data_IF_424488348372
#
_entry.id   IF_424488348372
#
_cell.length_a   1.000
_cell.length_b   1.000
_cell.length_c   1.000
_cell.angle_alpha   90.00
_cell.angle_beta   90.00
_cell.angle_gamma   90.00
#
_symmetry.space_group_name_H-M   'P 1'
#
loop_
_entity.id
_entity.type
_entity.pdbx_description
1 polymer ?
#
# COMPACT_ATOMS: atom_id res chain seq x y z
N UNK A 1 14.21 0.70 13.58
CA UNK A 1 14.83 0.01 12.02
C UNK A 1 14.45 0.62 10.83
N UNK A 2 15.04 0.49 10.36
CA UNK A 2 14.79 1.04 8.49
C UNK A 2 14.47 -0.13 7.66
N UNK A 3 13.76 -0.81 7.92
CA UNK A 3 13.14 -1.80 6.91
C UNK A 3 10.91 -1.71 7.56
N UNK A 4 10.89 -1.44 6.44
CA UNK A 4 8.97 -0.86 6.09
C UNK A 4 9.10 -2.61 6.37
N UNK A 5 7.76 -3.09 6.69
CA UNK A 5 6.84 -4.25 7.19
C UNK A 5 5.73 -4.13 6.84
N UNK A 6 4.33 -4.88 6.13
CA UNK A 6 3.17 -4.65 6.63
C UNK A 6 3.21 -5.87 7.49
N UNK A 7 2.21 -6.00 8.57
CA UNK A 7 1.59 -6.68 9.27
C UNK A 7 0.54 -7.27 8.29
N UNK A 8 0.11 -8.75 8.74
CA UNK A 8 -1.14 -8.91 7.94
C UNK A 8 -1.69 -9.87 9.04
N UNK A 9 -3.06 -9.79 9.17
CA UNK A 9 -4.34 -10.32 10.44
C UNK A 9 -5.44 -10.87 9.11
N UNK A 10 -5.77 -11.96 9.49
CA UNK A 10 -7.00 -12.65 8.75
C UNK A 10 -8.24 -12.23 10.07
N UNK A 11 -9.44 -12.83 9.58
CA UNK A 11 -10.87 -11.87 10.47
C UNK A 11 -11.78 -12.85 9.90
N UNK A 12 -12.22 -14.38 10.41
CA UNK A 12 -13.27 -15.19 10.47
C UNK A 12 -15.02 -14.55 10.82
N UNK A 13 -14.65 -13.92 11.72
CA UNK A 13 -16.23 -13.37 12.65
C UNK A 13 -16.52 -12.48 12.20
N UNK A 14 -17.96 -12.08 12.38
CA UNK A 14 -18.37 -10.74 11.61
C UNK A 14 -18.12 -9.63 11.38
N UNK A 15 -18.77 -9.12 10.52
CA UNK A 15 -18.26 -7.30 10.00
C UNK A 15 -18.30 -6.09 10.98
N UNK A 16 -19.20 -6.49 12.09
CA UNK A 16 -19.46 -5.45 13.04
C UNK A 16 -18.30 -5.31 14.45
N UNK A 17 -17.62 -6.83 14.21
CA UNK A 17 -16.48 -6.66 15.66
C UNK A 17 -15.34 -6.45 14.49
N UNK A 18 -15.16 -7.04 12.93
CA UNK A 18 -13.90 -6.91 12.25
C UNK A 18 -14.04 -5.54 11.89
N UNK A 19 -14.73 -4.95 11.73
CA UNK A 19 -14.17 -2.83 11.41
C UNK A 19 -13.58 -2.08 12.84
N UNK A 20 -14.82 -3.05 14.22
CA UNK A 20 -14.39 -2.21 15.51
C UNK A 20 -12.74 -2.63 15.92
N UNK A 21 -12.49 -4.06 15.42
CA UNK A 21 -11.09 -4.45 15.17
C UNK A 21 -10.27 -3.62 14.34
N UNK A 22 -10.20 -3.73 13.55
CA UNK A 22 -9.66 -2.81 12.03
C UNK A 22 -9.50 -1.26 12.67
N UNK A 23 -10.38 -0.33 13.04
CA UNK A 23 -10.70 1.03 13.66
C UNK A 23 -9.84 0.73 15.13
N UNK A 24 -10.07 -0.16 16.28
CA UNK A 24 -8.63 0.13 17.46
C UNK A 24 -7.65 0.25 16.52
N UNK A 25 -7.08 -0.44 15.66
CA UNK A 25 -5.79 -0.70 15.19
C UNK A 25 -5.01 0.47 14.57
N UNK A 26 -6.40 1.45 13.72
CA UNK A 26 -5.77 2.49 12.57
C UNK A 26 -4.46 2.59 11.72
N UNK A 27 -4.09 1.56 11.37
CA UNK A 27 -2.64 1.13 10.56
C UNK A 27 -2.41 1.46 9.66
N UNK A 28 -1.88 2.51 8.92
CA UNK A 28 -1.13 2.24 7.73
C UNK A 28 -0.21 1.49 7.25
N UNK A 29 0.09 0.18 8.02
CA UNK A 29 1.19 -0.93 8.13
C UNK A 29 0.64 -1.99 8.55
N UNK A 30 -0.97 -2.25 8.91
CA UNK A 30 -1.38 -3.37 9.36
C UNK A 30 -2.98 -3.35 7.97
N UNK A 31 -2.79 -5.03 7.12
CA UNK A 31 -4.39 -4.69 7.08
C UNK A 31 -4.68 -6.18 7.62
N UNK A 32 -6.04 -6.26 7.23
CA UNK A 32 -6.60 -7.72 7.65
C UNK A 32 -7.70 -8.18 7.10
N UNK A 33 -7.45 -9.26 6.39
CA UNK A 33 -8.30 -9.83 5.46
C UNK A 33 -9.55 -10.19 6.39
N UNK A 34 -10.99 -10.41 5.49
CA UNK A 34 -12.08 -10.50 6.33
C UNK A 34 -12.91 -12.03 5.48
N UNK A 35 -12.80 -13.02 6.46
CA UNK A 35 -13.46 -14.27 5.57
C UNK A 35 -14.61 -14.76 6.19
N UNK A 36 -15.78 -14.00 6.26
CA UNK A 36 -16.85 -14.46 7.14
C UNK A 36 -17.50 -15.86 7.08
N UNK A 37 -17.49 -16.39 8.73
CA UNK A 37 -18.28 -17.61 8.64
C UNK A 37 -16.89 -18.72 8.35
N UNK A 38 -15.84 -18.21 7.90
CA UNK A 38 -14.88 -19.33 7.49
C UNK A 38 -13.96 -20.21 8.46
N UNK A 39 -13.75 -21.70 8.83
CA UNK A 39 -13.88 -22.63 9.60
C UNK A 39 -12.31 -22.56 9.68
N UNK A 40 -11.71 -22.03 9.05
CA UNK A 40 -10.42 -21.83 8.80
C UNK A 40 -9.93 -20.42 10.57
N UNK A 41 -8.72 -21.09 10.74
CA UNK A 41 -8.54 -19.92 11.97
C UNK A 41 -7.51 -18.99 11.71
N UNK A 42 -7.35 -17.77 11.96
CA UNK A 42 -7.14 -16.52 11.68
C UNK A 42 -6.21 -16.39 11.36
N UNK A 43 -5.15 -17.07 11.46
CA UNK A 43 -3.65 -17.05 11.06
C UNK A 43 -3.65 -17.77 9.98
N UNK A 44 -4.28 -19.09 9.71
CA UNK A 44 -4.42 -19.75 8.14
C UNK A 44 -4.82 -18.51 7.15
N UNK A 45 -5.97 -17.80 7.64
CA UNK A 45 -6.64 -16.64 6.66
C UNK A 45 -5.06 -15.54 6.62
N UNK A 46 -4.44 -14.94 7.88
CA UNK A 46 -3.37 -13.99 7.84
C UNK A 46 -2.14 -14.73 6.57
N UNK A 47 -2.04 -15.97 6.71
CA UNK A 47 -1.12 -16.64 5.92
C UNK A 47 -1.27 -16.87 4.38
N UNK A 48 -2.32 -17.59 3.85
CA UNK A 48 -2.59 -17.31 2.68
C UNK A 48 -2.72 -15.82 2.15
N UNK A 49 -3.27 -14.67 2.47
CA UNK A 49 -3.41 -13.68 2.15
C UNK A 49 -2.17 -12.94 2.11
N UNK A 50 -1.18 -12.76 2.89
CA UNK A 50 0.31 -12.77 2.93
C UNK A 50 1.05 -13.32 2.17
N UNK A 51 0.61 -14.22 1.52
CA UNK A 51 1.50 -15.52 0.68
C UNK A 51 0.95 -14.49 -0.46
N UNK A 52 -0.34 -14.07 -1.18
CA UNK A 52 -0.92 -13.15 -1.72
C UNK A 52 -0.16 -11.72 -2.22
N UNK A 53 0.04 -11.37 -0.97
CA UNK A 53 0.94 -9.70 -0.68
C UNK A 53 2.22 -9.69 -1.27
N UNK A 54 2.72 -10.36 -0.46
CA UNK A 54 4.10 -11.00 -1.48
C UNK A 54 4.53 -11.52 -2.50
N UNK A 55 3.25 -11.94 -3.52
CA UNK A 55 3.87 -12.95 -4.59
C UNK A 55 3.88 -11.95 -5.78
N UNK A 56 2.96 -10.69 -5.41
CA UNK A 56 2.89 -9.62 -6.37
C UNK A 56 4.27 -8.92 -6.26
N UNK A 57 5.11 -8.52 -7.54
CA UNK A 57 6.50 -8.28 -7.33
C UNK A 57 6.26 -6.18 -7.42
N UNK A 58 5.15 -6.18 -8.38
CA UNK A 58 4.59 -4.70 -8.43
C UNK A 58 4.18 -4.14 -7.07
N UNK A 59 4.42 -2.88 -6.37
CA UNK A 59 3.91 -2.81 -5.37
C UNK A 59 2.87 -1.93 -5.63
N UNK A 60 2.69 -1.35 -6.83
CA UNK A 60 1.73 0.13 -7.32
C UNK A 60 0.81 -0.78 -7.93
N UNK A 61 0.59 -2.56 -8.38
CA UNK A 61 -0.53 -2.73 -8.39
C UNK A 61 -1.01 -3.80 -7.85
N UNK A 62 -2.49 -3.53 -7.84
CA UNK A 62 -4.14 -3.67 -7.28
C UNK A 62 -4.10 -5.28 -6.76
N UNK A 63 -4.30 -5.48 -5.64
CA UNK A 63 -4.24 -7.22 -5.10
C UNK A 63 -5.77 -7.75 -6.04
N UNK A 64 -6.70 -7.03 -5.93
CA UNK A 64 -8.28 -7.62 -6.13
C UNK A 64 -8.25 -8.88 -7.13
N UNK A 65 -9.08 -9.46 -6.81
CA UNK A 65 -9.45 -10.77 -7.79
C UNK A 65 -8.57 -12.05 -7.35
N UNK A 66 -7.40 -11.64 -7.05
CA UNK A 66 -5.99 -12.47 -6.59
C UNK A 66 -6.97 -13.70 -5.76
N UNK A 67 -6.54 -14.88 -6.10
CA UNK A 67 -6.85 -15.69 -5.68
C UNK A 67 -6.72 -16.45 -4.06
N UNK A 68 -7.03 -16.74 -3.09
CA UNK A 68 -6.87 -17.29 -2.10
C UNK A 68 -6.86 -18.78 -2.04
N UNK A 69 -6.16 -19.21 -1.62
CA UNK A 69 -6.29 -21.01 -1.03
C UNK A 69 -6.98 -21.19 0.39
N UNK A 70 -7.99 -20.98 0.40
CA UNK A 70 -9.26 -20.76 1.69
C UNK A 70 -10.34 -21.83 1.57
N UNK A 71 -10.86 -21.88 2.90
CA UNK A 71 -12.38 -22.67 2.71
C UNK A 71 -13.12 -22.38 1.64
N UNK A 72 -14.26 -22.51 1.39
CA UNK A 72 -15.45 -22.02 0.60
C UNK A 72 -16.41 -21.50 2.09
N UNK A 73 -17.18 -20.84 1.95
CA UNK A 73 -18.38 -20.44 3.03
C UNK A 73 -19.51 -20.78 2.69
N UNK A 74 -20.68 -20.75 3.46
CA UNK A 74 -21.44 -21.16 3.04
C UNK A 74 -22.56 -19.87 2.93
N UNK A 75 -22.87 -20.27 2.02
CA UNK A 75 -23.89 -18.82 1.16
C UNK A 75 -24.29 -17.93 2.18
N UNK A 76 -24.68 -18.40 3.26
CA UNK A 76 -25.37 -17.29 4.14
C UNK A 76 -24.61 -16.53 4.64
N UNK A 77 -23.11 -16.93 4.78
CA UNK A 77 -22.49 -16.07 5.48
C UNK A 77 -21.54 -15.09 4.52
N UNK A 78 -21.40 -15.12 2.87
CA UNK A 78 -20.49 -14.92 2.07
C UNK A 78 -21.24 -13.40 1.78
N UNK A 79 -20.37 -12.09 2.39
CA UNK A 79 -20.73 -10.55 2.40
C UNK A 79 -21.37 -10.12 1.30
N UNK A 80 -22.27 -9.81 1.24
CA UNK A 80 -23.20 -9.10 -0.19
C UNK A 80 -21.94 -7.59 -0.30
N UNK A 81 -22.73 -6.66 -1.45
CA UNK A 81 -21.61 -5.44 -1.84
C UNK A 81 -21.79 -4.66 -0.75
N UNK A 82 -23.43 -4.54 -0.43
CA UNK A 82 -23.34 -3.28 0.91
C UNK A 82 -22.14 -3.75 1.90
N UNK A 83 -22.17 -5.06 2.43
CA UNK A 83 -21.43 -5.22 3.45
C UNK A 83 -19.91 -5.04 3.24
N UNK A 84 -19.29 -5.89 1.57
CA UNK A 84 -18.06 -5.42 1.14
C UNK A 84 -17.84 -3.54 1.40
N UNK A 85 -18.69 -3.11 0.81
CA UNK A 85 -18.60 -1.65 0.63
C UNK A 85 -17.99 -0.86 2.01
N UNK A 86 -18.96 -1.52 3.52
CA UNK A 86 -18.75 -0.87 4.65
C UNK A 86 -17.55 -1.25 5.22
N UNK A 87 -16.78 -2.55 4.96
CA UNK A 87 -15.74 -2.94 5.52
C UNK A 87 -14.62 -2.49 4.69
N UNK A 88 -14.92 -2.04 3.56
CA UNK A 88 -13.72 -1.30 3.05
C UNK A 88 -13.70 0.25 3.53
N UNK A 89 -14.88 0.58 3.74
CA UNK A 89 -14.87 1.94 4.58
C UNK A 89 -14.28 2.34 6.06
N UNK A 90 -14.36 1.03 6.73
CA UNK A 90 -13.58 0.90 7.77
C UNK A 90 -12.54 0.11 8.24
N UNK A 91 -11.76 0.32 7.07
CA UNK A 91 -10.50 -0.20 7.08
C UNK A 91 -10.26 -2.14 7.14
N UNK A 92 -10.91 -2.31 6.84
CA UNK A 92 -11.04 -4.39 6.60
C UNK A 92 -11.81 -4.81 5.42
N UNK A 93 -10.45 -5.66 5.07
CA UNK A 93 -9.97 -5.83 3.83
C UNK A 93 -11.42 -7.15 3.34
N UNK A 94 -12.39 -7.14 2.55
CA UNK A 94 -13.72 -8.22 2.42
C UNK A 94 -12.62 -9.11 2.00
N UNK A 95 -12.99 -10.17 1.53
CA UNK A 95 -13.09 -11.89 0.77
C UNK A 95 -14.03 -12.07 -0.05
N UNK A 96 -14.12 -12.71 -1.32
CA UNK A 96 -15.50 -13.11 -1.53
C UNK A 96 -15.27 -14.40 -2.22
N UNK A 97 -16.28 -15.12 -2.42
CA UNK A 97 -16.22 -16.31 -3.19
C UNK A 97 -16.74 -16.13 -4.53
N UNK A 98 -15.93 -16.11 -5.50
CA UNK A 98 -15.75 -15.59 -7.01
C UNK A 98 -16.70 -16.88 -7.88
N UNK A 99 -16.51 -17.34 -8.95
CA UNK A 99 -16.72 -18.06 -10.20
C UNK A 99 -15.61 -19.41 -9.45
N UNK A 100 -16.23 -20.18 -9.92
CA UNK A 100 -15.54 -21.72 -9.51
C UNK A 100 -15.08 -21.93 -8.22
N UNK A 101 -16.31 -21.31 -7.44
CA UNK A 101 -15.87 -21.44 -5.69
C UNK A 101 -14.32 -21.13 -5.62
N UNK A 102 -14.03 -19.92 -5.96
CA UNK A 102 -12.78 -19.51 -5.57
C UNK A 102 -13.35 -18.38 -4.49
N UNK A 103 -12.02 -18.19 -3.23
CA UNK A 103 -11.92 -16.99 -2.33
C UNK A 103 -10.77 -16.36 -3.17
N UNK A 104 -11.43 -14.91 -3.34
CA UNK A 104 -10.86 -14.21 -4.03
C UNK A 104 -10.28 -12.75 -3.36
N UNK A 105 -9.65 -11.23 -3.31
CA UNK A 105 -9.49 -10.22 -2.72
C UNK A 105 -10.90 -9.26 -3.35
N UNK A 106 -11.43 -8.99 -2.69
CA UNK A 106 -12.06 -7.84 -3.43
C UNK A 106 -11.40 -6.07 -3.39
N UNK A 107 -10.98 -6.01 -2.47
CA UNK A 107 -9.57 -4.18 -2.38
C UNK A 107 -8.80 -4.88 -1.21
N UNK A 108 -7.41 -5.07 -1.47
CA UNK A 108 -6.57 -5.37 -0.28
C UNK A 108 -6.35 -3.13 -0.04
N UNK A 109 -6.63 -3.05 1.32
CA UNK A 109 -6.89 -1.69 2.60
C UNK A 109 -5.80 -2.25 3.80
N UNK A 110 -5.26 -0.92 4.15
CA UNK A 110 -4.75 -0.85 5.29
C UNK A 110 -5.85 -1.24 6.60
N UNK A 111 -5.46 -0.85 7.66
CA UNK A 111 -6.73 -0.17 8.85
C UNK A 111 -6.80 0.92 9.08
N UNK A 112 -6.01 1.82 7.64
CA UNK A 112 -5.67 3.39 8.55
C UNK A 112 -7.33 3.84 7.37
N UNK A 113 -7.79 4.74 8.76
CA UNK A 113 -9.36 5.24 7.76
C UNK A 113 -9.45 6.50 8.37
N UNK A 114 -8.68 7.00 9.67
CA UNK A 114 -8.55 8.14 10.01
C UNK A 114 -7.55 8.54 10.29
N UNK A 115 -6.55 10.17 10.48
CA UNK A 115 -5.51 10.76 11.09
C UNK A 115 -5.23 10.94 12.03
N UNK A 116 -4.44 11.68 12.46
CA UNK A 116 -3.85 11.59 13.91
C UNK A 116 -5.24 12.51 14.73
N UNK A 117 -5.80 13.53 13.96
CA UNK A 117 -6.64 14.33 14.65
C UNK A 117 -7.97 13.80 14.65
N UNK A 118 -8.11 12.48 14.10
CA UNK A 118 -9.61 12.04 13.99
C UNK A 118 -10.89 12.14 12.99
N UNK A 119 -9.61 12.66 12.01
CA UNK A 119 -10.41 12.90 10.91
C UNK A 119 -10.48 12.18 9.80
N UNK A 120 -11.14 11.34 8.98
CA UNK A 120 -11.23 10.52 7.91
C UNK A 120 -9.97 10.86 6.75
N UNK A 121 -9.44 9.98 6.51
CA UNK A 121 -8.59 10.52 5.42
C UNK A 121 -8.22 8.58 4.83
N UNK A 122 -7.58 8.89 3.82
CA UNK A 122 -7.60 8.09 2.84
C UNK A 122 -5.76 7.68 2.79
N UNK A 123 -5.22 8.86 3.21
CA UNK A 123 -3.54 8.84 2.51
C UNK A 123 -2.92 7.29 2.69
N UNK A 124 -3.66 6.21 3.60
CA UNK A 124 -3.08 5.20 3.44
C UNK A 124 -3.71 4.30 3.59
N UNK A 125 -5.01 4.43 2.89
CA UNK A 125 -5.97 2.96 2.86
C UNK A 125 -5.25 2.20 2.22
N UNK A 126 -5.24 2.20 0.82
CA UNK A 126 -4.64 1.38 -0.19
C UNK A 126 -3.60 0.82 0.17
N UNK A 127 -3.23 -0.49 0.61
CA UNK A 127 -2.15 -1.14 0.65
C UNK A 127 -0.99 -1.13 -0.49
N UNK A 128 -1.46 -1.03 -1.80
CA UNK A 128 0.14 -0.38 -2.80
C UNK A 128 0.11 0.76 -2.36
N UNK A 129 0.03 1.88 -1.71
CA UNK A 129 0.36 3.12 -0.90
C UNK A 129 1.49 3.09 -0.24
N UNK A 130 1.34 2.14 0.43
CA UNK A 130 2.38 1.90 1.80
C UNK A 130 3.77 1.09 1.21
N UNK A 131 2.95 0.12 0.32
CA UNK A 131 4.27 -0.90 -0.60
C UNK A 131 5.10 0.20 -1.62
N UNK A 132 4.36 0.60 -2.10
CA UNK A 132 5.03 1.61 -3.26
C UNK A 132 6.06 2.59 -2.47
N UNK A 133 5.72 3.23 -0.95
CA UNK A 133 6.78 4.34 -0.25
C UNK A 133 7.98 3.38 0.19
N UNK A 134 7.69 1.97 0.56
CA UNK A 134 8.65 1.49 0.52
C UNK A 134 9.69 0.79 -0.11
N UNK A 135 8.76 0.41 -1.34
CA UNK A 135 9.86 0.06 -2.59
C UNK A 135 10.82 1.25 -3.23
N UNK A 136 10.08 3.00 -3.33
CA UNK A 136 10.89 3.80 -3.51
C UNK A 136 12.19 4.23 -2.52
N UNK A 137 11.92 3.98 -1.11
CA UNK A 137 12.11 4.33 -0.44
C UNK A 137 13.43 3.21 -0.47
N UNK A 138 13.89 2.12 -0.51
CA UNK A 138 14.42 0.86 -0.56
C UNK A 138 15.40 1.04 -2.11
N UNK A 139 15.12 1.44 -3.25
CA UNK A 139 15.70 2.04 -4.24
C UNK A 139 16.68 2.79 -4.15
N UNK A 140 16.01 4.31 -3.42
CA UNK A 140 16.70 5.47 -3.69
C UNK A 140 18.23 4.78 -2.41
N UNK A 141 17.78 4.38 -1.57
CA UNK A 141 18.97 4.07 -0.67
C UNK A 141 20.24 2.98 -0.88
N UNK A 142 19.41 2.03 -1.75
CA UNK A 142 20.27 1.44 -2.40
C UNK A 142 21.20 1.92 -3.70
N UNK A 143 20.72 3.23 -4.31
CA UNK A 143 21.27 3.86 -5.19
C UNK A 143 22.63 4.73 -4.55
N UNK A 144 21.90 5.61 -3.50
CA UNK A 144 22.84 6.32 -2.36
C UNK A 144 23.75 5.20 -1.86
N UNK A 145 23.62 4.01 -1.61
CA UNK A 145 24.90 3.37 -0.68
C UNK A 145 25.65 2.87 -1.91
N UNK A 146 25.38 2.51 -3.08
CA UNK A 146 25.96 1.72 -4.18
C UNK A 146 27.31 2.96 -4.96
N UNK A 147 26.45 4.23 -5.25
CA UNK A 147 26.84 5.49 -5.58
C UNK A 147 27.80 5.93 -4.61
N UNK A 148 27.78 6.43 -3.70
CA UNK A 148 28.37 7.17 -2.81
C UNK A 148 28.83 6.75 -1.46
N UNK A 149 29.62 4.80 -1.76
CA UNK A 149 30.09 4.18 -0.04
C UNK A 149 30.85 5.20 0.72
N UNK A 150 31.49 6.09 0.29
CA UNK A 150 32.72 6.38 0.92
C UNK A 150 33.06 8.15 0.96
N UNK A 151 32.17 8.55 -0.15
CA UNK A 151 31.63 9.90 -0.49
C UNK A 151 32.01 11.18 0.38
N UNK A 152 33.15 11.75 0.24
CA UNK A 152 33.46 13.36 1.18
C UNK A 152 32.01 14.17 1.19
N UNK A 153 31.66 14.20 2.35
CA UNK A 153 30.37 15.31 2.29
C UNK A 153 30.81 16.43 2.56
N UNK A 154 31.09 17.24 0.72
CA UNK A 154 31.70 18.30 0.58
C UNK A 154 30.54 19.76 0.08
N UNK A 155 30.43 20.68 -0.56
CA UNK A 155 29.26 21.23 -1.00
C UNK A 155 28.88 20.89 -2.43
N UNK A 156 29.71 20.22 -2.88
CA UNK A 156 29.24 19.16 -4.32
C UNK A 156 28.50 18.04 -4.15
N UNK A 157 28.39 17.77 -2.53
CA UNK A 157 27.80 15.92 -2.40
C UNK A 157 26.25 16.53 -2.48
N UNK A 158 25.64 17.40 -1.93
CA UNK A 158 24.01 17.68 -2.41
C UNK A 158 23.84 17.40 -3.77
N UNK A 159 24.17 18.22 -4.44
CA UNK A 159 23.72 18.29 -5.52
C UNK A 159 23.96 16.71 -6.01
N UNK A 160 25.04 16.24 -6.44
CA UNK A 160 25.16 15.15 -6.75
C UNK A 160 24.02 13.71 -6.41
N UNK A 161 24.31 13.53 -5.01
CA UNK A 161 22.99 13.05 -4.51
C UNK A 161 21.41 13.52 -5.04
N UNK A 162 21.17 14.47 -5.13
CA UNK A 162 19.93 14.61 -5.81
C UNK A 162 19.87 14.44 -6.82
N UNK A 163 20.53 14.76 -7.92
CA UNK A 163 20.92 14.29 -9.36
C UNK A 163 20.51 12.38 -8.84
N UNK A 164 21.29 11.65 -8.75
CA UNK A 164 21.05 10.56 -8.53
C UNK A 164 19.71 9.89 -7.72
N UNK A 165 19.04 10.56 -6.61
CA UNK A 165 17.66 10.47 -6.37
C UNK A 165 16.50 10.76 -7.70
N UNK A 166 16.75 11.72 -8.08
CA UNK A 166 16.05 12.15 -8.98
C UNK A 166 16.25 11.07 -10.41
N UNK A 167 17.28 10.55 -10.75
CA UNK A 167 17.52 9.68 -11.79
C UNK A 167 17.09 8.38 -11.40
N UNK A 168 16.49 7.76 -10.20
CA UNK A 168 16.04 6.92 -9.41
C UNK A 168 14.17 7.20 -10.19
N UNK A 169 14.08 8.15 -9.31
CA UNK A 169 12.33 8.36 -9.76
C UNK A 169 12.19 8.52 -10.74
N UNK A 170 12.66 8.78 -11.92
CA UNK A 170 12.89 9.20 -12.83
C UNK A 170 12.04 7.29 -13.51
N UNK A 171 12.95 6.94 -13.28
CA UNK A 171 12.99 5.27 -13.54
C UNK A 171 12.08 4.22 -12.68
N UNK A 172 11.67 5.12 -11.92
CA UNK A 172 10.24 4.28 -11.07
C UNK A 172 9.26 5.01 -12.04
N UNK A 173 8.93 6.75 -12.65
CA UNK A 173 7.70 6.38 -13.19
C UNK A 173 7.76 5.61 -14.48
N UNK A 174 8.68 5.49 -14.82
CA UNK A 174 9.40 4.77 -16.15
C UNK A 174 8.25 3.17 -15.99
N UNK A 175 8.08 2.91 -14.68
CA UNK A 175 7.75 1.33 -14.42
C UNK A 175 6.24 1.52 -13.47
N UNK A 176 6.08 2.93 -13.83
CA UNK A 176 4.32 3.32 -13.36
C UNK A 176 4.46 3.14 -11.93
N UNK A 177 5.24 3.13 -10.90
CA UNK A 177 5.52 2.75 -9.69
C UNK A 177 4.85 4.45 -9.00
N UNK A 178 5.34 5.04 -9.90
CA UNK A 178 5.21 6.78 -9.37
C UNK A 178 4.70 7.55 -10.42
N UNK A 179 4.47 8.77 -10.48
CA UNK A 179 3.75 9.72 -11.59
C UNK A 179 4.48 11.00 -11.07
N UNK A 180 4.02 12.00 -12.25
CA UNK A 180 4.29 13.70 -11.72
C UNK A 180 6.14 13.75 -11.44
N UNK A 181 6.78 12.93 -11.87
CA UNK A 181 8.24 13.31 -11.05
C UNK A 181 8.77 14.35 -11.59
N UNK A 182 8.72 14.68 -12.54
CA UNK A 182 9.55 16.42 -13.45
C UNK A 182 8.43 17.58 -12.45
N UNK A 183 6.96 17.08 -12.13
CA UNK A 183 6.45 18.50 -11.66
C UNK A 183 6.37 18.20 -10.78
N UNK A 184 7.39 17.34 -10.03
CA UNK A 184 7.44 17.44 -8.30
C UNK A 184 8.98 17.91 -7.85
N UNK A 185 9.99 17.71 -8.98
CA UNK A 185 11.60 18.02 -9.01
C UNK A 185 11.82 18.80 -7.48
N UNK A 186 10.79 20.35 -7.81
CA UNK A 186 11.05 21.28 -6.75
C UNK A 186 11.08 20.91 -5.19
N UNK A 187 10.46 19.36 -5.11
CA UNK A 187 9.55 18.99 -3.75
C UNK A 187 11.07 18.20 -3.67
N UNK A 188 11.92 17.72 -4.66
CA UNK A 188 13.06 17.15 -4.05
C UNK A 188 14.06 17.89 -3.90
N UNK A 189 14.41 17.98 -2.51
CA UNK A 189 15.05 18.69 -1.56
C UNK A 189 16.64 17.90 -0.70
N UNK A 190 17.83 17.94 -1.19
CA UNK A 190 18.67 17.33 -0.37
C UNK A 190 19.70 18.68 0.09
N UNK A 191 20.09 18.86 1.37
CA UNK A 191 20.35 19.58 2.25
C UNK A 191 21.66 18.88 3.57
N UNK A 192 22.67 19.65 3.87
CA UNK A 192 23.15 19.39 5.06
C UNK A 192 22.16 19.36 6.13
N UNK A 193 22.40 18.66 7.30
CA UNK A 193 21.70 18.87 8.13
C UNK A 193 22.52 19.97 9.43
N UNK A 194 21.29 20.71 9.70
CA UNK A 194 22.14 22.48 10.54
C UNK A 194 22.25 21.95 11.94
N UNK A 195 22.28 20.85 12.46
CA UNK A 195 22.81 19.95 14.21
C UNK A 195 23.77 18.87 13.65
N UNK A 196 24.03 18.29 12.98
CA UNK A 196 24.90 17.30 12.58
C UNK A 196 25.26 17.33 11.46
N UNK A 197 27.08 18.36 11.49
CA UNK A 197 27.69 18.61 9.57
C UNK A 197 28.13 17.31 9.17
N UNK A 198 27.86 16.08 9.52
CA UNK A 198 28.44 14.90 8.74
C UNK A 198 27.31 14.49 8.21
N UNK A 199 26.15 15.03 8.08
CA UNK A 199 24.04 14.22 7.97
C UNK A 199 24.23 14.99 6.46
N UNK A 200 23.85 14.41 5.73
CA UNK A 200 22.88 14.70 4.46
C UNK A 200 21.49 14.19 4.35
N UNK A 201 20.49 14.83 4.82
CA UNK A 201 19.04 15.15 4.43
C UNK A 201 18.62 15.19 3.21
N UNK A 202 17.24 14.26 3.00
CA UNK A 202 16.66 14.48 1.82
C UNK A 202 15.38 13.81 2.50
N UNK A 203 14.58 15.05 1.23
CA UNK A 203 13.55 15.11 1.33
C UNK A 203 12.80 14.89 -0.25
N UNK A 204 12.04 13.26 -0.45
CA UNK A 204 12.01 12.65 -1.17
C UNK A 204 10.07 12.79 -1.67
N UNK A 205 9.79 13.50 -2.67
CA UNK A 205 8.75 13.73 -3.08
C UNK A 205 8.20 12.05 -4.37
N UNK A 206 7.00 11.54 -3.64
CA UNK A 206 6.54 10.60 -4.42
C UNK A 206 5.14 10.20 -4.49
N UNK A 207 4.47 10.55 -5.80
CA UNK A 207 3.34 10.92 -5.86
C UNK A 207 2.97 9.32 -6.07
N UNK A 208 1.81 8.75 -6.19
CA UNK A 208 1.89 7.18 -5.87
C UNK A 208 0.82 6.80 -7.21
N UNK A 209 1.24 5.58 -7.94
CA UNK A 209 0.66 5.73 -9.07
C UNK A 209 -0.81 4.90 -8.44
N UNK A 210 -2.06 5.31 -8.59
CA UNK A 210 -3.40 4.60 -7.51
C UNK A 210 -4.06 3.20 -8.67
N UNK A 211 -4.34 2.55 -7.52
CA UNK A 211 -5.31 1.55 -8.26
C UNK A 211 -6.37 2.27 -9.14
N UNK A 212 -6.87 0.95 -10.22
CA UNK A 212 -8.29 1.74 -10.71
C UNK A 212 -8.78 0.49 -10.37
N UNK A 213 -9.88 1.12 -9.15
CA UNK A 213 -10.91 0.54 -8.38
C UNK A 213 -12.07 0.32 -8.65
N UNK A 214 -12.52 1.65 -9.57
CA UNK A 214 -13.99 1.62 -9.77
C UNK A 214 -13.69 2.50 -10.93
N UNK A 215 -14.30 2.07 -12.47
CA UNK A 215 -15.29 3.08 -13.62
C UNK A 215 -16.24 3.16 -13.87
N UNK A 216 -16.34 4.60 -13.92
CA UNK A 216 -17.49 5.08 -14.44
C UNK A 216 -17.66 6.12 -15.45
N UNK A 217 -18.37 5.33 -16.48
CA UNK A 217 -18.79 5.87 -17.83
C UNK A 217 -20.47 6.48 -18.15
N UNK A 218 -20.08 7.39 -18.98
CA UNK A 218 -21.58 7.74 -19.26
C UNK A 218 -21.67 7.56 -20.90
N UNK A 219 -22.25 6.83 -21.47
CA UNK A 219 -22.39 6.24 -23.09
C UNK A 219 -23.47 7.59 -23.77
N UNK A 220 -23.25 8.52 -23.99
CA UNK A 220 -23.88 9.67 -24.97
C UNK A 220 -23.92 8.84 -26.54
N UNK A 221 -25.64 8.33 -26.87
CA UNK A 221 -25.75 8.74 -28.20
C UNK A 221 -25.69 9.72 -29.08
N UNK A 222 -24.64 9.74 -29.87
CA UNK A 222 -25.02 10.57 -31.07
C UNK A 222 -25.42 10.39 -32.39
N UNK A 223 -26.24 10.72 -32.78
CA UNK A 223 -27.13 10.85 -33.94
C UNK A 223 -26.95 12.42 -34.78
#
# INVERSE_FOLDING_TARGET
>A
EQRGAVGVAGWSGTLAAGTTLASQINSGRITVGWHNGSVMLPAEIAAAYGARIASEEDPARPLNTLTLALDVTDLASRPGRTEQENALHNGLTPFEVGSGETVQIVRAITTYTRNASGVDDVSLLDLTTIRTLDYVRKACRERIALRFPREKLSTRTPPLVRSELYDVLLKLEELEIIEEVDANKDALIVERDSQDVNRLNARIPSDVVNGLHVFAGRIDLLL
#
